data_IF_957345776940
#
_entry.id   IF_957345776940
#
_cell.length_a   1.000
_cell.length_b   1.000
_cell.length_c   1.000
_cell.angle_alpha   90.00
_cell.angle_beta   90.00
_cell.angle_gamma   90.00
#
_symmetry.space_group_name_H-M   'P 1'
#
loop_
_entity.id
_entity.type
_entity.pdbx_description
1 polymer ?
#
# COMPACT_ATOMS: atom_id res chain seq x y z
N UNK A 1 17.55 -21.43 5.42
CA UNK A 1 18.06 -20.21 4.68
C UNK A 1 19.39 -19.54 4.50
N UNK A 2 19.96 -19.48 5.34
CA UNK A 2 21.67 -18.59 5.13
C UNK A 2 22.67 -18.98 4.02
N UNK A 3 22.30 -20.66 3.58
CA UNK A 3 22.98 -21.71 2.93
C UNK A 3 21.83 -21.45 1.50
N UNK A 4 20.62 -21.22 1.42
CA UNK A 4 20.00 -21.31 0.09
C UNK A 4 20.09 -19.26 0.04
N UNK A 5 19.96 -18.58 0.39
CA UNK A 5 20.18 -16.87 0.20
C UNK A 5 22.39 -16.98 -0.32
N UNK A 6 22.78 -17.25 -0.06
CA UNK A 6 24.34 -17.66 -0.14
C UNK A 6 24.43 -18.12 -1.48
N UNK A 7 23.95 -19.15 -1.92
CA UNK A 7 24.13 -20.05 -2.77
C UNK A 7 23.43 -19.17 -3.95
N UNK A 8 22.08 -18.99 -3.92
CA UNK A 8 21.49 -18.06 -4.66
C UNK A 8 22.27 -16.96 -5.29
N UNK A 9 23.29 -16.55 -4.41
CA UNK A 9 23.26 -15.08 -4.75
C UNK A 9 25.01 -15.40 -5.24
N UNK A 10 25.26 -16.65 -5.36
CA UNK A 10 26.52 -17.31 -5.60
C UNK A 10 26.67 -17.79 -7.00
N UNK A 11 25.67 -18.35 -7.47
CA UNK A 11 25.23 -18.98 -8.76
C UNK A 11 25.12 -18.23 -10.04
N UNK A 12 25.39 -16.92 -10.02
CA UNK A 12 25.15 -15.97 -10.85
C UNK A 12 23.75 -15.96 -11.23
N UNK A 13 23.32 -16.31 -10.59
CA UNK A 13 21.39 -16.55 -10.31
C UNK A 13 20.85 -15.21 -11.44
N UNK A 14 20.56 -15.10 -12.61
CA UNK A 14 19.91 -13.73 -13.27
C UNK A 14 18.72 -13.84 -12.07
N UNK A 15 18.49 -13.47 -11.30
CA UNK A 15 16.94 -13.36 -10.40
C UNK A 15 16.64 -12.17 -10.72
N UNK A 16 15.54 -12.22 -11.68
CA UNK A 16 14.81 -10.93 -11.96
C UNK A 16 13.46 -10.34 -10.70
N UNK A 17 13.53 -11.11 -9.58
CA UNK A 17 12.20 -11.62 -9.09
C UNK A 17 12.24 -12.29 -8.01
N UNK A 18 12.37 -11.32 -6.69
CA UNK A 18 11.73 -11.94 -5.93
C UNK A 18 10.63 -11.77 -4.64
N UNK A 19 10.38 -12.90 -4.21
CA UNK A 19 8.65 -12.46 -3.77
C UNK A 19 8.96 -13.10 -1.81
N UNK A 20 8.92 -12.71 -1.08
CA UNK A 20 8.71 -13.35 0.51
C UNK A 20 8.11 -12.78 1.40
N UNK A 21 6.61 -13.08 1.41
CA UNK A 21 5.20 -12.08 2.17
C UNK A 21 4.83 -13.59 3.81
N UNK A 22 4.58 -12.52 4.45
CA UNK A 22 4.41 -12.83 5.48
C UNK A 22 5.29 -13.55 6.39
N UNK A 23 6.35 -13.02 6.28
CA UNK A 23 6.99 -13.48 7.56
C UNK A 23 7.37 -13.43 8.79
N UNK A 24 6.42 -12.15 9.02
CA UNK A 24 5.43 -11.51 10.41
C UNK A 24 6.84 -11.79 11.63
N UNK A 25 7.52 -10.89 11.03
CA UNK A 25 9.11 -11.04 12.25
C UNK A 25 9.01 -10.51 13.19
N UNK A 26 7.78 -10.17 13.89
CA UNK A 26 7.57 -9.43 15.00
C UNK A 26 7.01 -10.72 15.64
N UNK A 27 6.43 -11.47 15.41
CA UNK A 27 5.96 -12.93 16.11
C UNK A 27 6.92 -13.53 16.61
N UNK A 28 6.42 -14.12 18.15
CA UNK A 28 7.51 -14.40 19.42
C UNK A 28 7.80 -15.58 18.66
N UNK A 29 7.42 -16.66 17.65
CA UNK A 29 8.60 -17.59 17.01
C UNK A 29 9.64 -17.11 16.45
N UNK A 30 9.78 -15.87 16.22
CA UNK A 30 11.28 -15.41 15.53
C UNK A 30 11.84 -15.09 16.84
N UNK A 31 12.92 -15.77 17.30
CA UNK A 31 13.92 -15.61 18.45
C UNK A 31 14.75 -14.35 17.83
N UNK A 32 15.22 -13.24 18.77
CA UNK A 32 16.02 -12.20 18.58
C UNK A 32 17.13 -12.62 17.74
N UNK A 33 17.73 -13.50 17.91
CA UNK A 33 19.38 -13.63 17.14
C UNK A 33 18.87 -14.46 15.81
N UNK A 34 17.79 -15.07 15.96
CA UNK A 34 17.42 -15.88 14.44
C UNK A 34 16.87 -14.55 13.75
N UNK A 35 15.88 -13.89 14.00
CA UNK A 35 15.37 -12.52 13.39
C UNK A 35 16.78 -12.21 13.06
N UNK A 36 17.43 -11.56 13.77
CA UNK A 36 18.85 -10.63 13.39
C UNK A 36 19.60 -10.80 12.41
N UNK A 37 20.04 -12.22 12.41
CA UNK A 37 20.54 -13.50 11.41
C UNK A 37 19.75 -12.90 10.10
N UNK A 38 18.74 -13.17 10.05
CA UNK A 38 17.59 -13.41 9.00
C UNK A 38 17.95 -12.39 8.21
N UNK A 39 17.49 -11.01 8.92
CA UNK A 39 17.77 -9.94 8.22
C UNK A 39 19.17 -9.69 7.62
N UNK A 40 20.11 -9.64 8.44
CA UNK A 40 21.47 -9.29 8.14
C UNK A 40 21.85 -10.59 6.79
N UNK A 41 21.10 -11.82 6.39
CA UNK A 41 21.82 -12.60 5.34
C UNK A 41 20.67 -11.63 4.34
N UNK A 42 19.46 -11.58 4.53
CA UNK A 42 18.98 -11.03 3.53
C UNK A 42 19.07 -9.56 3.04
N UNK A 43 19.64 -9.09 4.01
CA UNK A 43 20.26 -7.66 3.00
C UNK A 43 21.77 -7.94 2.55
N UNK A 44 22.04 -8.60 2.81
CA UNK A 44 23.53 -9.16 1.97
C UNK A 44 23.16 -9.97 0.71
N UNK A 45 22.26 -10.49 0.50
CA UNK A 45 21.36 -11.15 -0.39
C UNK A 45 20.68 -9.80 -1.50
N UNK A 46 20.39 -8.98 -0.80
CA UNK A 46 19.63 -7.67 -1.72
C UNK A 46 20.99 -7.03 -2.72
N UNK A 47 21.66 -7.20 -1.48
CA UNK A 47 22.71 -5.86 -1.96
C UNK A 47 23.36 -6.59 -3.42
N UNK A 48 23.95 -7.66 -3.40
CA UNK A 48 24.66 -8.57 -4.40
C UNK A 48 23.35 -8.67 -5.64
N UNK A 49 22.01 -8.64 -5.32
CA UNK A 49 21.17 -9.00 -6.07
C UNK A 49 20.67 -7.16 -7.10
N UNK A 50 21.00 -6.36 -6.55
CA UNK A 50 20.53 -4.91 -6.74
C UNK A 50 20.81 -4.37 -7.98
N UNK A 51 22.16 -5.21 -8.52
CA UNK A 51 21.59 -4.53 -9.99
C UNK A 51 20.68 -5.33 -11.32
N UNK A 52 20.34 -6.08 -10.83
CA UNK A 52 19.86 -7.32 -11.66
C UNK A 52 18.06 -7.33 -10.58
N UNK A 53 17.54 -7.68 -10.03
CA UNK A 53 16.72 -7.38 -9.27
C UNK A 53 15.65 -6.32 -9.70
N UNK A 54 14.08 -7.03 -10.38
CA UNK A 54 13.80 -5.81 -11.13
C UNK A 54 12.41 -5.53 -10.36
N UNK A 55 11.41 -7.03 -9.28
CA UNK A 55 10.73 -7.28 -8.71
C UNK A 55 10.74 -7.35 -7.27
N UNK A 56 10.53 -6.66 -6.19
CA UNK A 56 10.75 -7.03 -4.81
C UNK A 56 9.49 -7.05 -4.02
N UNK A 57 8.57 -8.22 -3.44
CA UNK A 57 7.64 -8.54 -2.99
C UNK A 57 8.62 -8.95 -1.45
N UNK A 58 7.90 -8.06 -0.51
CA UNK A 58 8.37 -8.15 1.21
C UNK A 58 7.02 -8.10 1.74
N UNK A 59 5.55 -7.81 1.18
CA UNK A 59 4.63 -8.04 2.00
C UNK A 59 4.14 -8.81 3.11
N UNK A 60 4.16 -8.22 4.50
CA UNK A 60 3.60 -8.29 5.69
C UNK A 60 5.26 -9.70 6.34
N UNK A 61 6.11 -8.25 6.05
CA UNK A 61 7.52 -9.21 6.85
C UNK A 61 7.26 -8.45 8.57
N UNK A 62 6.54 -7.49 8.37
CA UNK A 62 6.84 -6.91 10.41
C UNK A 62 8.00 -6.93 10.59
N UNK A 63 8.94 -5.78 10.03
CA UNK A 63 10.38 -5.87 10.26
C UNK A 63 10.44 -4.04 11.15
N UNK A 64 11.23 -3.63 12.00
CA UNK A 64 11.26 -2.63 12.32
C UNK A 64 11.64 -1.58 11.35
N UNK A 65 11.41 -0.20 11.89
CA UNK A 65 11.39 0.68 10.69
C UNK A 65 12.69 0.94 10.67
N UNK A 66 14.30 0.72 11.19
CA UNK A 66 15.65 0.68 11.28
C UNK A 66 16.07 -0.87 10.26
N UNK A 67 15.47 -1.88 10.38
CA UNK A 67 15.54 -3.48 9.62
C UNK A 67 15.20 -3.24 8.28
N UNK A 68 13.74 -2.38 8.41
CA UNK A 68 12.91 -2.02 6.93
C UNK A 68 13.88 -1.31 6.07
N UNK A 69 14.28 -0.47 6.60
CA UNK A 69 15.25 0.73 5.95
C UNK A 69 16.44 0.40 5.58
N UNK A 70 17.03 -0.36 6.61
CA UNK A 70 18.44 -0.87 6.15
C UNK A 70 18.30 -2.54 5.11
N UNK A 71 17.68 -2.90 5.14
CA UNK A 71 16.71 -3.74 4.05
C UNK A 71 16.91 -3.34 2.77
N UNK A 72 16.17 -2.04 2.48
CA UNK A 72 14.89 -1.91 1.65
C UNK A 72 16.92 -0.81 0.61
N UNK A 73 17.88 -0.35 1.62
CA UNK A 73 18.85 0.43 0.87
C UNK A 73 19.81 -0.26 0.88
N UNK A 74 19.72 -1.62 1.41
CA UNK A 74 21.15 -2.53 0.31
C UNK A 74 20.60 -3.16 -0.95
N UNK A 75 19.16 -2.21 -1.27
CA UNK A 75 19.12 -2.72 -3.13
C UNK A 75 19.25 -0.93 -3.96
N UNK A 76 19.88 -0.10 -3.09
CA UNK A 76 20.98 0.76 -3.54
C UNK A 76 22.42 1.05 -3.38
N UNK A 77 22.73 -0.02 -1.91
CA UNK A 77 23.98 0.53 -1.76
C UNK A 77 25.24 0.34 -2.52
N UNK A 78 25.30 -0.34 -3.75
CA UNK A 78 26.59 -0.18 -5.10
C UNK A 78 26.47 0.88 -5.89
N UNK A 79 25.30 1.93 -5.99
CA UNK A 79 25.01 2.97 -6.81
C UNK A 79 24.47 3.79 -6.47
N UNK A 80 24.39 3.93 -4.98
CA UNK A 80 23.24 5.14 -4.20
C UNK A 80 21.82 5.04 -5.08
N UNK A 81 21.62 4.25 -6.13
CA UNK A 81 20.62 4.19 -6.75
C UNK A 81 20.08 2.81 -6.96
N UNK A 82 18.66 2.91 -6.16
CA UNK A 82 17.30 1.23 -7.01
C UNK A 82 17.15 1.61 -8.19
N UNK A 83 17.51 0.48 -9.32
CA UNK A 83 16.76 0.34 -10.55
C UNK A 83 15.18 -0.62 -10.38
N UNK A 84 15.26 -0.74 -9.23
CA UNK A 84 13.85 -2.04 -9.15
C UNK A 84 12.51 -1.35 -10.03
N UNK A 85 11.63 -1.94 -10.67
CA UNK A 85 10.71 -1.13 -11.07
C UNK A 85 9.19 -1.23 -10.49
N UNK A 86 9.10 -2.98 -9.70
CA UNK A 86 7.92 -3.23 -8.73
C UNK A 86 8.86 -3.27 -7.62
N UNK A 87 8.31 -2.75 -6.43
CA UNK A 87 8.19 -2.78 -5.37
C UNK A 87 6.68 -3.11 -4.55
N UNK A 88 6.76 -4.02 -3.52
CA UNK A 88 5.67 -3.87 -2.76
C UNK A 88 6.17 -4.77 -1.08
N UNK A 89 5.52 -3.49 -0.14
CA UNK A 89 5.96 -3.44 1.11
C UNK A 89 4.67 -2.60 1.79
N UNK A 90 3.60 -3.73 1.42
CA UNK A 90 2.22 -3.95 2.31
C UNK A 90 2.50 -4.75 3.52
N UNK A 91 1.95 -4.20 4.79
CA UNK A 91 2.41 -4.66 5.94
C UNK A 91 4.20 -4.85 6.56
N UNK A 92 5.02 -4.29 5.61
CA UNK A 92 6.12 -4.48 5.60
C UNK A 92 7.01 -4.01 6.89
N UNK A 93 6.26 -2.76 7.45
CA UNK A 93 6.93 -2.04 9.23
C UNK A 93 5.72 -2.80 10.07
N UNK A 94 6.53 -3.10 11.24
CA UNK A 94 5.26 -3.65 12.12
C UNK A 94 4.23 -2.37 12.33
N UNK A 95 2.66 -3.28 13.18
CA UNK A 95 1.79 -2.30 12.64
C UNK A 95 1.87 -1.35 14.15
N UNK A 96 1.21 -0.03 13.69
CA UNK A 96 1.27 1.49 14.57
C UNK A 96 2.19 2.44 14.64
N UNK A 97 3.33 2.04 13.38
CA UNK A 97 4.05 2.66 12.83
C UNK A 97 3.99 3.98 12.33
N UNK A 98 4.21 5.22 12.71
CA UNK A 98 3.93 6.54 11.94
C UNK A 98 5.54 6.67 10.78
N UNK A 99 5.71 6.05 9.94
CA UNK A 99 6.39 6.12 9.24
C UNK A 99 6.75 7.22 8.51
N UNK A 100 5.67 7.53 8.04
CA UNK A 100 5.34 8.88 7.08
C UNK A 100 6.22 10.52 7.85
N UNK A 101 6.59 9.93 9.10
CA UNK A 101 7.44 11.45 9.91
C UNK A 101 8.96 10.86 10.01
N UNK A 102 9.14 9.62 9.28
CA UNK A 102 10.62 8.71 9.55
C UNK A 102 11.33 9.75 8.25
N UNK A 103 12.17 10.45 8.82
CA UNK A 103 13.63 10.50 7.65
C UNK A 103 14.51 9.83 7.52
N UNK A 104 14.20 8.85 8.08
CA UNK A 104 15.06 7.45 7.53
C UNK A 104 14.36 7.11 6.39
N UNK A 105 13.31 6.63 6.37
CA UNK A 105 12.55 6.38 5.64
C UNK A 105 12.69 6.80 4.53
N UNK A 106 12.14 8.64 4.83
CA UNK A 106 12.29 9.50 3.26
C UNK A 106 13.82 9.29 2.29
N UNK A 107 14.65 9.00 3.81
CA UNK A 107 16.28 9.26 2.87
C UNK A 107 16.33 7.43 2.22
N UNK A 108 15.51 6.90 2.30
CA UNK A 108 16.00 5.35 1.89
C UNK A 108 14.60 5.28 0.41
N UNK A 109 13.54 5.94 0.48
CA UNK A 109 12.93 5.85 -0.82
C UNK A 109 13.64 6.85 -1.91
N UNK A 110 14.09 7.68 -1.23
CA UNK A 110 14.57 9.00 -2.49
C UNK A 110 15.57 8.41 -3.67
N UNK A 111 16.32 7.15 -2.54
CA UNK A 111 17.13 6.09 -4.02
C UNK A 111 16.31 5.32 -4.61
N UNK A 112 15.47 5.69 -5.06
CA UNK A 112 14.59 4.56 -5.72
C UNK A 112 14.22 5.44 -7.03
N UNK A 113 14.98 5.45 -8.58
CA UNK A 113 14.52 6.04 -9.29
C UNK A 113 13.94 5.39 -10.39
N UNK A 114 13.33 4.40 -10.41
CA UNK A 114 12.58 3.59 -11.86
C UNK A 114 11.56 2.93 -11.30
N UNK A 115 10.91 3.14 -10.08
CA UNK A 115 9.79 2.61 -9.58
C UNK A 115 8.43 3.09 -10.96
N UNK A 116 7.60 2.04 -11.03
CA UNK A 116 6.75 1.21 -12.29
C UNK A 116 5.70 1.32 -11.12
N UNK A 117 5.91 0.50 -10.45
CA UNK A 117 4.59 0.04 -9.14
C UNK A 117 4.78 -0.07 -7.78
N UNK A 118 4.88 0.53 -6.81
CA UNK A 118 4.40 0.97 -5.40
C UNK A 118 3.55 0.32 -4.61
N UNK A 119 3.66 -0.53 -3.93
CA UNK A 119 2.61 -0.73 -2.81
C UNK A 119 3.23 -1.28 -1.66
N UNK A 120 2.25 -0.15 -0.80
CA UNK A 120 2.49 0.16 0.45
C UNK A 120 1.24 0.58 1.07
N UNK A 121 1.51 1.17 2.79
CA UNK A 121 0.75 1.47 4.05
C UNK A 121 0.35 2.92 3.72
N UNK A 122 -0.87 4.19 3.97
CA UNK A 122 -1.08 4.73 4.03
C UNK A 122 -0.57 5.52 5.03
N UNK A 123 0.02 4.69 6.40
CA UNK A 123 1.11 5.50 7.07
C UNK A 123 2.19 5.93 6.81
N UNK A 124 2.73 5.16 5.34
CA UNK A 124 3.96 5.67 5.05
C UNK A 124 3.71 7.21 3.90
N UNK A 125 2.84 7.59 3.65
CA UNK A 125 2.31 8.46 2.70
C UNK A 125 2.55 9.68 3.75
N UNK A 126 3.51 11.13 3.23
CA UNK A 126 3.79 12.42 3.82
C UNK A 126 4.17 12.83 2.36
N UNK A 127 4.37 14.22 2.04
CA UNK A 127 4.80 15.17 1.04
C UNK A 127 6.26 15.02 0.53
N UNK A 128 7.09 14.68 1.92
CA UNK A 128 8.06 14.28 1.28
C UNK A 128 8.29 12.89 0.64
N UNK A 129 7.87 11.74 0.88
CA UNK A 129 7.15 10.18 -0.13
C UNK A 129 6.76 11.00 -1.75
N UNK A 130 5.91 11.76 -1.52
CA UNK A 130 5.65 12.23 -2.65
C UNK A 130 6.53 12.98 -3.65
N UNK A 131 7.20 14.11 -3.21
CA UNK A 131 8.35 15.17 -3.98
C UNK A 131 9.29 13.86 -4.04
N UNK A 132 10.02 12.73 -2.97
CA UNK A 132 10.64 11.91 -3.67
C UNK A 132 10.53 10.92 -4.53
N UNK A 133 8.89 10.60 -5.00
CA UNK A 133 9.13 10.12 -6.10
C UNK A 133 8.91 11.00 -7.32
N UNK A 134 8.05 11.99 -6.98
CA UNK A 134 7.83 13.04 -8.39
C UNK A 134 9.19 13.37 -8.81
N UNK A 135 10.50 13.84 -7.93
CA UNK A 135 12.06 13.92 -8.26
C UNK A 135 12.73 12.76 -8.80
N UNK A 136 12.56 11.21 -8.51
CA UNK A 136 13.16 10.42 -8.58
C UNK A 136 12.63 9.28 -10.24
N UNK A 137 11.33 9.26 -9.83
CA UNK A 137 10.39 7.78 -10.65
C UNK A 137 9.12 8.11 -11.44
N UNK A 138 8.94 10.16 -11.20
CA UNK A 138 7.42 10.66 -12.03
C UNK A 138 7.66 10.01 -13.68
N UNK A 139 8.97 10.02 -14.30
CA UNK A 139 9.05 9.73 -15.90
C UNK A 139 8.23 7.98 -16.12
N UNK A 140 8.65 7.50 -14.90
CA UNK A 140 8.37 5.24 -14.85
C UNK A 140 7.15 5.15 -14.49
N UNK A 141 6.55 5.76 -13.20
CA UNK A 141 5.68 5.71 -12.01
C UNK A 141 4.52 5.46 -12.64
N UNK A 142 3.47 4.73 -12.91
CA UNK A 142 1.90 4.06 -13.60
C UNK A 142 1.55 3.65 -12.59
N UNK A 143 1.72 3.07 -10.83
CA UNK A 143 0.73 2.62 -10.04
C UNK A 143 1.19 2.46 -9.12
N UNK A 144 0.64 3.56 -7.46
CA UNK A 144 0.40 3.08 -6.91
C UNK A 144 -0.81 2.98 -5.58
N UNK A 145 -0.19 1.58 -4.89
CA UNK A 145 -1.17 0.83 -4.11
C UNK A 145 -1.38 1.00 -2.78
N UNK A 146 -2.21 1.49 -2.59
CA UNK A 146 -2.24 2.03 -0.60
C UNK A 146 -3.41 1.50 0.18
N UNK A 147 -3.12 0.52 0.74
CA UNK A 147 -3.34 -0.18 1.86
C UNK A 147 -4.10 0.95 3.26
N UNK A 148 -4.81 1.24 3.02
CA UNK A 148 -4.99 1.87 4.86
C UNK A 148 -5.97 0.96 5.43
N UNK A 149 -5.60 0.67 6.99
CA UNK A 149 -5.80 -0.16 8.06
C UNK A 149 -6.49 0.53 8.93
N UNK A 150 -7.81 0.61 9.88
CA UNK A 150 -7.72 1.42 11.06
C UNK A 150 -6.68 1.23 12.12
N UNK A 151 -5.82 0.31 12.16
CA UNK A 151 -4.40 0.02 13.20
C UNK A 151 -3.68 1.18 12.71
N UNK A 152 -3.93 1.41 11.63
CA UNK A 152 -2.15 2.21 11.05
C UNK A 152 -2.56 3.63 11.53
N UNK A 153 -1.34 4.65 11.80
CA UNK A 153 -1.56 5.97 12.25
C UNK A 153 -2.04 6.55 10.48
N UNK A 154 -3.47 7.40 11.20
CA UNK A 154 -3.47 7.99 9.85
C UNK A 154 -3.71 9.62 10.28
N UNK A 155 -2.61 9.97 11.10
CA UNK A 155 -2.73 11.91 12.10
C UNK A 155 -2.08 12.89 10.88
N UNK A 156 -1.08 12.50 9.90
CA UNK A 156 -0.73 12.95 9.29
C UNK A 156 -1.47 14.08 8.12
N UNK A 157 -0.98 15.14 7.73
CA UNK A 157 -1.62 16.06 6.81
C UNK A 157 -0.93 16.40 5.54
N UNK A 158 -1.77 15.41 4.39
CA UNK A 158 -1.08 15.64 3.31
C UNK A 158 -1.03 16.43 2.08
N UNK A 159 -0.57 17.61 1.80
CA UNK A 159 -1.14 18.47 0.84
C UNK A 159 -2.07 17.80 -1.20
N UNK A 160 -2.55 18.43 -1.11
CA UNK A 160 -3.82 18.40 -2.58
C UNK A 160 -2.50 18.60 -3.37
N UNK A 161 -1.84 19.70 -3.35
CA UNK A 161 -0.84 20.24 -4.10
C UNK A 161 0.68 19.54 -4.20
N UNK A 162 0.50 18.68 -2.75
CA UNK A 162 1.77 17.78 -3.76
C UNK A 162 1.18 16.63 -4.04
N UNK A 163 0.15 15.87 -4.42
CA UNK A 163 -0.16 15.34 -4.95
C UNK A 163 -0.62 15.72 -6.66
N UNK A 164 -1.25 17.09 -6.87
CA UNK A 164 -1.04 17.49 -8.00
C UNK A 164 0.27 17.77 -8.63
N UNK A 165 0.74 17.66 -7.96
CA UNK A 165 2.72 18.06 -8.28
C UNK A 165 3.31 16.53 -8.99
N UNK A 166 2.61 15.65 -8.15
CA UNK A 166 3.26 14.36 -8.68
C UNK A 166 2.21 13.98 -10.14
N UNK A 167 1.06 14.07 -9.73
CA UNK A 167 -0.12 13.96 -11.04
C UNK A 167 0.28 14.48 -12.20
N UNK A 168 0.63 15.65 -12.09
CA UNK A 168 1.36 16.62 -13.17
C UNK A 168 2.41 15.93 -13.61
N UNK A 169 3.45 15.63 -12.89
CA UNK A 169 4.72 14.93 -13.81
C UNK A 169 4.93 13.53 -13.88
N UNK A 170 3.81 12.98 -13.52
CA UNK A 170 3.55 11.30 -13.39
C UNK A 170 2.23 11.20 -14.18
N UNK A 171 1.78 11.61 -15.60
CA UNK A 171 0.40 11.96 -16.63
C UNK A 171 0.24 10.45 -16.30
N UNK A 172 0.83 9.66 -16.30
CA UNK A 172 -0.02 7.82 -16.54
C UNK A 172 -0.04 6.84 -15.01
N UNK A 173 0.09 7.79 -14.16
CA UNK A 173 -0.23 7.72 -12.60
C UNK A 173 -1.79 7.42 -12.78
N UNK A 174 -2.01 5.92 -11.96
CA UNK A 174 -3.05 5.56 -11.33
C UNK A 174 -2.89 5.16 -9.75
N UNK A 175 -3.93 6.01 -9.02
CA UNK A 175 -3.94 5.26 -7.67
C UNK A 175 -4.88 4.63 -7.08
N UNK A 176 -4.52 3.25 -6.65
CA UNK A 176 -5.61 2.37 -6.23
C UNK A 176 -5.38 2.57 -4.68
N UNK A 177 -6.89 2.25 -3.80
CA UNK A 177 -7.07 2.66 -2.70
C UNK A 177 -7.22 1.68 -2.17
N UNK A 178 -7.15 0.70 -0.65
CA UNK A 178 -7.81 -0.30 -0.42
C UNK A 178 -7.92 -0.31 1.26
N UNK A 179 -9.15 0.28 1.87
CA UNK A 179 -9.30 0.65 2.88
C UNK A 179 -9.92 -0.81 3.57
N UNK A 180 -8.85 -1.21 4.97
CA UNK A 180 -9.36 -2.14 5.64
C UNK A 180 -9.94 -1.93 7.23
N UNK A 181 -11.03 -2.25 7.15
CA UNK A 181 -12.07 -1.50 8.66
C UNK A 181 -11.87 0.13 8.71
N UNK A 182 -11.02 1.06 8.00
CA UNK A 182 -11.07 2.51 7.62
C UNK A 182 -12.39 3.30 7.76
N UNK A 183 -13.24 3.42 8.80
CA UNK A 183 -14.63 3.54 8.50
C UNK A 183 -15.46 4.94 9.21
N UNK A 184 -14.61 6.18 9.32
CA UNK A 184 -15.13 7.16 9.53
C UNK A 184 -15.07 8.20 8.75
N UNK A 185 -15.71 9.09 7.97
CA UNK A 185 -15.97 9.79 7.06
C UNK A 185 -15.03 10.79 6.89
N UNK A 186 -14.49 11.29 8.09
CA UNK A 186 -13.95 12.34 8.20
C UNK A 186 -12.48 12.03 8.18
N UNK A 187 -12.27 10.77 8.53
CA UNK A 187 -11.19 10.01 8.35
C UNK A 187 -10.97 9.54 6.60
N UNK A 188 -11.61 9.13 5.63
CA UNK A 188 -11.57 9.21 4.37
C UNK A 188 -11.46 10.50 3.89
N UNK A 189 -12.51 11.50 4.15
CA UNK A 189 -12.06 12.27 3.33
C UNK A 189 -10.85 13.29 3.76
N UNK A 190 -10.43 13.18 4.88
CA UNK A 190 -8.90 13.32 4.61
C UNK A 190 -7.81 12.84 3.95
N UNK A 191 -8.10 11.68 3.89
CA UNK A 191 -7.31 10.50 2.93
C UNK A 191 -7.43 10.80 1.44
N UNK A 192 -8.89 10.83 0.88
CA UNK A 192 -8.74 10.74 -0.72
C UNK A 192 -9.30 12.79 -0.84
N UNK A 193 -8.40 12.72 -1.62
CA UNK A 193 -8.06 14.26 -2.12
C UNK A 193 -8.02 14.46 -3.40
N UNK A 194 -9.07 15.28 -4.29
CA UNK A 194 -9.49 15.20 -5.32
C UNK A 194 -8.34 15.41 -6.55
N UNK A 195 -7.08 15.79 -6.22
CA UNK A 195 -6.13 15.82 -6.87
C UNK A 195 -5.44 14.67 -6.75
N UNK A 196 -5.67 13.92 -6.37
CA UNK A 196 -5.01 12.17 -6.43
C UNK A 196 -5.77 11.59 -7.69
N UNK A 197 -5.07 11.20 -8.55
CA UNK A 197 -5.65 10.46 -9.75
C UNK A 197 -5.70 8.99 -9.15
N UNK A 198 -7.08 9.26 -8.57
CA UNK A 198 -7.37 7.58 -8.35
C UNK A 198 -8.22 6.77 -9.41
N UNK A 199 -7.56 5.47 -9.28
CA UNK A 199 -8.37 4.69 -10.19
C UNK A 199 -9.87 3.75 -9.65
N UNK A 200 -9.57 3.04 -8.16
CA UNK A 200 -9.92 2.40 -7.74
C UNK A 200 -9.94 2.72 -6.24
N UNK A 201 -11.24 2.39 -5.71
CA UNK A 201 -11.22 2.34 -4.03
C UNK A 201 -12.03 1.22 -3.66
N UNK A 202 -11.50 0.43 -2.92
CA UNK A 202 -12.15 -1.11 -2.29
C UNK A 202 -12.30 -0.95 -0.77
N UNK A 203 -13.49 -0.64 -0.01
CA UNK A 203 -13.90 -0.92 1.01
C UNK A 203 -13.85 -2.36 1.64
N UNK A 204 -12.99 -3.10 2.54
CA UNK A 204 -12.85 -4.52 2.74
C UNK A 204 -12.99 -4.45 4.42
N UNK A 205 -13.44 -5.76 4.74
CA UNK A 205 -13.23 -5.90 5.71
C UNK A 205 -14.31 -5.06 6.85
N UNK A 206 -15.54 -4.54 6.15
CA UNK A 206 -16.19 -3.61 6.94
C UNK A 206 -17.07 -4.13 8.06
N UNK A 207 -17.06 -4.23 9.67
CA UNK A 207 -17.55 -4.81 10.08
C UNK A 207 -18.78 -4.09 10.91
N UNK A 208 -20.03 -4.16 10.34
CA UNK A 208 -21.03 -3.70 10.72
C UNK A 208 -21.67 -3.04 12.34
N UNK A 209 -21.03 -3.93 13.31
CA UNK A 209 -21.23 -4.11 14.77
C UNK A 209 -20.00 -2.55 14.81
N UNK A 210 -19.70 -2.21 14.29
CA UNK A 210 -18.15 -0.98 14.88
C UNK A 210 -19.60 0.35 14.53
N UNK A 211 -19.35 1.08 15.64
CA UNK A 211 -20.85 1.94 16.50
C UNK A 211 -20.26 3.03 15.16
N UNK A 212 -19.15 2.92 14.81
CA UNK A 212 -18.78 4.20 14.12
C UNK A 212 -18.44 4.05 12.39
N UNK A 213 -18.90 3.07 12.18
CA UNK A 213 -19.50 2.64 10.95
C UNK A 213 -21.16 3.23 10.19
N UNK A 214 -20.99 4.07 9.64
CA UNK A 214 -21.77 4.74 8.90
C UNK A 214 -21.88 4.44 7.10
N UNK A 215 -21.96 3.58 6.42
CA UNK A 215 -22.09 3.19 5.19
C UNK A 215 -23.00 4.79 4.47
N UNK A 216 -23.92 5.22 5.01
CA UNK A 216 -24.31 6.15 4.28
C UNK A 216 -23.54 7.47 4.31
N UNK A 217 -23.02 8.23 4.83
CA UNK A 217 -21.98 9.00 4.94
C UNK A 217 -20.63 8.76 3.98
N UNK A 218 -20.23 8.23 4.28
CA UNK A 218 -19.41 7.32 3.40
C UNK A 218 -19.57 7.39 2.02
N UNK A 219 -20.73 7.16 1.38
CA UNK A 219 -21.28 6.88 0.24
C UNK A 219 -22.17 8.07 -0.30
N UNK A 220 -23.17 8.90 0.45
CA UNK A 220 -23.22 10.34 -0.10
C UNK A 220 -22.86 11.10 -0.23
N UNK A 221 -21.55 11.26 0.52
CA UNK A 221 -19.82 12.26 0.45
C UNK A 221 -19.02 11.97 -0.49
N UNK A 222 -18.12 10.61 -0.51
CA UNK A 222 -17.22 10.41 -1.25
C UNK A 222 -17.98 9.93 -2.56
N UNK A 223 -18.76 9.48 -3.03
CA UNK A 223 -19.49 9.33 -4.36
C UNK A 223 -19.31 10.34 -5.28
N UNK A 224 -19.91 11.02 -4.48
CA UNK A 224 -20.11 12.50 -5.86
C UNK A 224 -19.07 13.66 -5.97
N UNK A 225 -18.20 13.04 -4.92
CA UNK A 225 -16.49 13.85 -5.10
C UNK A 225 -15.80 12.99 -6.25
N UNK A 226 -15.90 11.60 -6.25
CA UNK A 226 -14.99 10.75 -7.08
C UNK A 226 -15.49 10.17 -7.73
N UNK A 227 -16.75 10.01 -8.57
CA UNK A 227 -17.71 9.58 -9.41
C UNK A 227 -17.22 9.18 -10.69
N UNK A 228 -16.14 10.11 -11.05
CA UNK A 228 -15.66 9.71 -12.41
C UNK A 228 -14.35 9.00 -12.65
N UNK A 229 -14.25 8.50 -11.42
CA UNK A 229 -12.75 7.54 -11.47
C UNK A 229 -12.75 6.60 -10.59
N UNK A 230 -14.15 6.53 -9.82
CA UNK A 230 -14.48 5.36 -8.95
C UNK A 230 -15.10 3.91 -9.43
N UNK A 231 -13.94 2.89 -9.49
CA UNK A 231 -14.44 1.40 -9.37
C UNK A 231 -14.42 1.38 -8.18
N UNK A 232 -15.69 1.19 -7.38
CA UNK A 232 -16.46 0.52 -6.74
C UNK A 232 -16.54 -1.51 -5.71
N UNK A 233 -15.65 -1.37 -4.96
CA UNK A 233 -15.65 -3.11 -4.54
C UNK A 233 -15.81 -2.92 -3.26
N UNK A 234 -17.24 -3.69 -2.65
CA UNK A 234 -17.82 -3.19 -1.73
C UNK A 234 -17.57 -5.00 -0.83
N UNK A 235 -16.94 -5.63 0.48
CA UNK A 235 -17.25 -6.52 0.41
C UNK A 235 -17.67 -6.57 1.97
N UNK A 236 -18.92 -7.59 1.92
CA UNK A 236 -19.67 -7.60 3.18
C UNK A 236 -19.78 -9.09 3.66
N UNK A 237 -19.46 -8.83 5.06
CA UNK A 237 -19.57 -10.60 5.63
C UNK A 237 -21.09 -11.25 6.46
N UNK A 238 -21.94 -10.21 5.86
CA UNK A 238 -23.15 -10.51 6.67
C UNK A 238 -24.33 -10.21 6.21
N UNK A 239 -25.71 -10.68 6.30
CA UNK A 239 -27.07 -10.12 4.95
C UNK A 239 -27.12 -8.75 5.88
N UNK A 240 -27.53 -8.71 5.06
CA UNK A 240 -28.03 -6.63 4.62
C UNK A 240 -29.22 -6.35 5.51
N UNK A 241 -29.12 -5.18 5.91
CA UNK A 241 -30.86 -5.12 6.34
C UNK A 241 -30.99 -4.64 5.35
N UNK A 242 -32.71 -4.10 5.20
CA UNK A 242 -33.90 -3.52 4.26
C UNK A 242 -33.51 -2.44 3.75
N UNK A 243 -32.98 -1.40 4.47
CA UNK A 243 -32.59 -0.19 4.24
C UNK A 243 -30.73 -0.25 3.55
N UNK A 244 -30.55 -0.66 3.99
CA UNK A 244 -29.16 -0.54 3.78
C UNK A 244 -28.82 -1.10 1.99
N UNK A 245 -29.84 -2.26 1.75
CA UNK A 245 -30.12 -2.60 0.31
C UNK A 245 -30.75 -1.16 -0.64
N UNK A 246 -31.69 -0.92 0.32
CA UNK A 246 -32.14 -0.05 -0.65
C UNK A 246 -31.61 1.42 -0.98
N UNK A 247 -30.48 1.41 0.03
CA UNK A 247 -29.63 2.46 -0.10
C UNK A 247 -28.50 2.50 -1.05
N UNK A 248 -28.08 1.51 -1.35
CA UNK A 248 -26.85 0.47 -2.35
C UNK A 248 -27.74 0.85 -3.44
N UNK A 249 -28.76 0.22 -3.87
CA UNK A 249 -29.96 0.52 -5.10
C UNK A 249 -30.11 2.01 -5.39
N UNK A 250 -30.18 2.89 -4.59
CA UNK A 250 -30.61 4.39 -4.92
C UNK A 250 -29.28 4.55 -5.60
N UNK A 251 -27.77 4.02 -4.49
CA UNK A 251 -26.34 4.80 -5.13
C UNK A 251 -26.90 4.30 -6.48
N UNK A 252 -26.63 2.92 -6.96
CA UNK A 252 -26.75 2.12 -7.84
C UNK A 252 -27.22 2.72 -9.14
N UNK A 253 -28.51 3.01 -8.96
CA UNK A 253 -28.87 3.51 -9.84
C UNK A 253 -29.43 5.04 -10.25
N UNK A 254 -28.46 5.86 -9.22
CA UNK A 254 -27.77 7.14 -9.64
C UNK A 254 -26.55 7.13 -10.52
N UNK A 255 -25.81 6.11 -10.24
CA UNK A 255 -24.35 5.92 -10.59
C UNK A 255 -23.66 4.70 -11.55
N UNK A 256 -25.12 4.27 -11.64
CA UNK A 256 -24.98 3.11 -13.20
C UNK A 256 -24.40 3.66 -14.50
N UNK A 257 -24.41 4.44 -14.64
CA UNK A 257 -23.85 5.15 -16.12
C UNK A 257 -22.27 5.38 -15.85
N UNK A 258 -21.76 5.48 -14.79
CA UNK A 258 -20.41 5.85 -14.52
C UNK A 258 -19.98 4.69 -13.82
N UNK A 259 -20.32 3.93 -13.26
CA UNK A 259 -20.10 2.43 -12.99
C UNK A 259 -19.43 2.03 -14.34
N UNK A 260 -18.48 1.76 -14.94
CA UNK A 260 -18.14 0.72 -16.18
C UNK A 260 -18.13 -0.69 -15.39
N UNK A 261 -19.68 -1.40 -15.72
CA UNK A 261 -20.38 -2.69 -15.85
C UNK A 261 -19.84 -3.62 -14.95
N UNK A 262 -18.76 -3.07 -14.21
CA UNK A 262 -18.68 -3.91 -12.71
C UNK A 262 -18.63 -3.80 -10.97
N UNK A 263 -19.64 -3.30 -10.90
CA UNK A 263 -19.94 -3.32 -9.14
C UNK A 263 -20.28 -4.61 -9.01
N UNK A 264 -18.63 -5.42 -8.67
CA UNK A 264 -18.62 -6.20 -7.93
C UNK A 264 -18.83 -6.76 -6.63
N UNK A 265 -20.13 -6.89 -5.97
CA UNK A 265 -20.36 -7.06 -4.92
C UNK A 265 -20.28 -8.48 -4.73
N UNK A 266 -19.57 -9.22 -3.71
CA UNK A 266 -19.63 -10.39 -3.10
C UNK A 266 -19.92 -10.10 -1.26
N UNK A 267 -20.83 -11.23 -1.46
CA UNK A 267 -21.10 -11.46 0.46
C UNK A 267 -20.42 -12.75 0.33
N UNK A 268 -19.39 -12.69 1.46
CA UNK A 268 -18.60 -14.15 1.76
C UNK A 268 -19.08 -13.93 2.96
N UNK A 269 -20.16 -15.47 3.19
CA UNK A 269 -20.63 -16.22 4.50
C UNK A 269 -19.76 -17.03 4.66
N UNK A 270 -19.17 -16.60 5.74
CA UNK A 270 -17.67 -17.70 6.39
C UNK A 270 -19.13 -18.26 7.48
N UNK A 271 -18.50 -19.79 7.63
CA UNK A 271 -20.02 -20.62 8.40
C UNK A 271 -19.26 -20.16 9.99
N UNK A 272 -19.74 -19.44 10.59
CA UNK A 272 -19.08 -19.31 12.11
C UNK A 272 -19.30 -20.98 12.76
N UNK A 273 -17.68 -21.28 13.10
CA UNK A 273 -17.22 -22.52 13.51
C UNK A 273 -17.36 -21.51 15.48
#
# INVERSE_FOLDING_TARGET
>A
MRSLLSHLGKCNCRLVSLSIKHLELDRLVWKNIVRAQFIKNLGTFLKRMSKQLNYLNLKGARVTLEEGCELLNSLSCLTNKSFISELNIEDFFSLHLPVYSSTLFHHTVSKFHSLVILTFNYNCVSDELLDNLCKNSAHSLRTLNIKCHIHDPHGQVVWGMSWANLAKRAPKLNVNFYFERVMKHDHLARILLVEIPVRSISLRSCYFRDPDWMMRPTLTNILPAYWHVLQVRIYTSRRETSEEEQLLRTIYKKFKNLIDSELNYFVITYPLV
#
